data_IF_521419805778
#
_entry.id   IF_521419805778
#
_cell.length_a   1.000
_cell.length_b   1.000
_cell.length_c   1.000
_cell.angle_alpha   90.00
_cell.angle_beta   90.00
_cell.angle_gamma   90.00
#
_symmetry.space_group_name_H-M   'P 1'
#
loop_
_entity.id
_entity.type
_entity.pdbx_description
1 polymer ?
#
# COMPACT_ATOMS: atom_id res chain seq x y z
N UNK A 1 -5.31 4.66 -23.86
CA UNK A 1 -5.34 3.34 -22.58
C UNK A 1 -4.80 3.54 -21.93
N UNK A 2 -4.60 2.33 -20.91
CA UNK A 2 -3.70 2.08 -20.01
C UNK A 2 -1.98 2.52 -20.23
N UNK A 3 -1.34 1.82 -20.95
CA UNK A 3 -0.09 1.89 -21.83
C UNK A 3 0.12 3.06 -21.53
N UNK A 4 -1.07 3.86 -22.98
CA UNK A 4 -0.21 5.41 -23.22
C UNK A 4 -0.37 6.35 -21.88
N UNK A 5 -1.45 5.94 -20.58
CA UNK A 5 -1.58 6.72 -19.82
C UNK A 5 -0.32 6.75 -18.94
N UNK A 6 0.18 5.03 -18.23
CA UNK A 6 0.90 4.98 -17.11
C UNK A 6 2.70 4.98 -17.76
N UNK A 7 2.51 3.92 -19.51
CA UNK A 7 3.78 3.17 -19.72
C UNK A 7 3.33 1.57 -19.16
N UNK A 8 2.41 1.15 -18.81
CA UNK A 8 2.07 -0.08 -18.65
C UNK A 8 0.25 -0.75 -18.76
N UNK A 9 0.23 -1.98 -18.84
CA UNK A 9 -0.71 -2.49 -19.23
C UNK A 9 -1.78 -2.52 -18.03
N UNK A 10 -3.23 -2.87 -18.19
CA UNK A 10 -4.45 -2.51 -17.41
C UNK A 10 -3.97 -4.00 -16.16
N UNK A 11 -2.87 -4.97 -16.34
CA UNK A 11 -2.98 -5.82 -15.80
C UNK A 11 -2.00 -5.07 -14.71
N UNK A 12 -0.76 -4.85 -15.06
CA UNK A 12 0.08 -4.21 -13.63
C UNK A 12 -0.64 -3.07 -13.10
N UNK A 13 -1.60 -2.09 -13.38
CA UNK A 13 -2.49 -1.17 -13.37
C UNK A 13 -3.53 -2.04 -12.15
N UNK A 14 -4.21 -2.75 -12.66
CA UNK A 14 -4.62 -3.30 -11.45
C UNK A 14 -4.06 -3.54 -10.31
N UNK A 15 -2.58 -4.78 -9.83
CA UNK A 15 -1.70 -4.33 -9.40
C UNK A 15 -1.01 -4.14 -8.71
N UNK A 16 -0.73 -2.70 -9.05
CA UNK A 16 -0.79 -1.57 -8.51
C UNK A 16 -1.71 -0.49 -7.54
N UNK A 17 -3.29 -0.99 -8.02
CA UNK A 17 -4.12 -0.15 -7.48
C UNK A 17 -4.08 -1.32 -6.09
N UNK A 18 -4.46 -2.41 -6.15
CA UNK A 18 -4.73 -3.46 -5.28
C UNK A 18 -3.78 -3.22 -3.95
N UNK A 19 -2.37 -3.10 -4.13
CA UNK A 19 -1.29 -3.18 -3.36
C UNK A 19 -1.43 -1.50 -2.66
N UNK A 20 -2.03 -0.49 -3.50
CA UNK A 20 -2.09 0.94 -3.01
C UNK A 20 -3.42 0.64 -2.12
N UNK A 21 -4.53 0.05 -2.02
CA UNK A 21 -5.83 -0.09 -0.95
C UNK A 21 -5.08 -1.11 -0.11
N UNK A 22 -4.26 -2.13 -0.42
CA UNK A 22 -4.28 -3.05 0.42
C UNK A 22 -3.41 -2.46 1.85
N UNK A 23 -2.75 -1.00 1.45
CA UNK A 23 -1.45 -0.38 2.10
C UNK A 23 -2.12 0.41 3.11
N UNK A 24 -3.56 1.59 2.18
CA UNK A 24 -4.54 2.20 3.15
C UNK A 24 -4.78 1.51 4.19
N UNK A 25 -5.59 0.35 3.86
CA UNK A 25 -6.14 -0.12 5.26
C UNK A 25 -5.06 -1.00 6.30
N UNK A 26 -3.81 -1.39 5.81
CA UNK A 26 -2.72 -2.15 7.18
C UNK A 26 -2.17 -0.41 7.75
N UNK A 27 -2.13 0.65 7.16
CA UNK A 27 -2.23 1.92 7.93
C UNK A 27 -3.32 1.96 8.89
N UNK A 28 -4.68 1.80 8.60
CA UNK A 28 -5.95 2.06 9.25
C UNK A 28 -5.46 0.96 10.68
N UNK A 29 -4.30 0.26 10.46
CA UNK A 29 -4.39 -0.88 11.59
C UNK A 29 -5.08 -2.34 11.18
N UNK A 30 -5.56 -2.72 9.94
CA UNK A 30 -6.10 -3.99 9.65
C UNK A 30 -5.10 -4.91 9.54
N UNK A 31 -5.40 -6.07 9.80
CA UNK A 31 -4.73 -7.28 9.91
C UNK A 31 -4.10 -7.82 8.09
N UNK A 32 -3.30 -8.14 8.21
CA UNK A 32 -2.65 -8.26 6.86
C UNK A 32 -3.40 -9.28 6.00
N UNK A 33 -3.90 -10.00 6.43
CA UNK A 33 -4.74 -11.34 6.21
C UNK A 33 -6.45 -10.34 5.63
N UNK A 34 -6.47 -9.65 6.43
CA UNK A 34 -8.34 -8.78 6.45
C UNK A 34 -8.03 -7.81 4.92
N UNK A 35 -6.76 -7.23 5.15
CA UNK A 35 -5.99 -6.28 3.88
C UNK A 35 -5.86 -6.61 2.70
N UNK A 36 -5.75 -7.85 2.59
CA UNK A 36 -4.81 -8.38 1.35
C UNK A 36 -7.02 -8.71 1.10
N UNK A 37 -7.67 -9.51 1.35
CA UNK A 37 -8.92 -9.97 1.30
C UNK A 37 -9.52 -8.63 0.45
N UNK A 38 -9.51 -7.81 1.41
CA UNK A 38 -10.23 -5.94 1.04
C UNK A 38 -9.76 -5.48 -0.36
N UNK A 39 -8.61 -6.04 -0.62
CA UNK A 39 -7.64 -5.14 -1.12
C UNK A 39 -7.86 -6.02 -2.91
N UNK A 40 -8.63 -7.26 -2.63
CA UNK A 40 -8.84 -8.63 -3.71
C UNK A 40 -7.60 -9.50 -4.00
N UNK A 41 -6.49 -9.14 -3.24
CA UNK A 41 -5.72 -10.32 -3.29
C UNK A 41 -6.19 -11.65 -2.83
N UNK A 42 -6.32 -12.59 -3.12
CA UNK A 42 -6.63 -14.43 -2.77
C UNK A 42 -6.15 -14.43 -1.42
N UNK A 43 -5.03 -14.44 -1.06
CA UNK A 43 -4.42 -14.24 0.79
C UNK A 43 -3.41 -12.82 1.05
N UNK A 44 -2.82 -13.16 2.28
CA UNK A 44 -1.99 -12.70 2.86
C UNK A 44 -0.55 -12.62 2.23
N UNK A 45 -0.37 -14.37 1.61
CA UNK A 45 0.95 -14.62 0.84
C UNK A 45 1.10 -13.66 -0.77
N UNK A 46 -0.27 -13.79 -1.35
CA UNK A 46 -0.42 -12.72 -2.43
C UNK A 46 0.04 -10.57 -2.50
N UNK A 47 -0.28 -10.55 -1.56
CA UNK A 47 -0.05 -9.14 -0.70
C UNK A 47 1.35 -9.04 -0.65
N UNK A 48 2.36 -10.20 -0.32
CA UNK A 48 3.35 -10.09 0.08
C UNK A 48 4.09 -10.06 -1.17
N UNK A 49 3.66 -10.74 -2.21
CA UNK A 49 4.42 -11.12 -3.20
C UNK A 49 4.24 -9.78 -4.12
N UNK A 50 3.16 -9.37 -3.98
CA UNK A 50 2.99 -7.92 -4.99
C UNK A 50 4.05 -6.66 -4.28
N UNK A 51 3.89 -6.75 -2.79
CA UNK A 51 4.35 -5.59 -2.48
C UNK A 51 5.68 -5.92 -2.48
N UNK A 52 6.59 -7.28 -2.99
CA UNK A 52 8.27 -7.06 -3.13
C UNK A 52 7.97 -7.46 -4.75
N UNK A 53 7.13 -7.65 -5.22
CA UNK A 53 7.87 -7.34 -6.80
C UNK A 53 7.36 -5.95 -7.41
N UNK A 54 6.17 -4.98 -6.58
CA UNK A 54 6.19 -3.99 -7.11
C UNK A 54 7.07 -2.49 -5.98
N UNK A 55 7.45 -2.51 -5.20
CA UNK A 55 8.18 -1.61 -4.32
C UNK A 55 9.26 -2.51 -3.68
N UNK A 56 9.76 -3.63 -4.26
CA UNK A 56 11.60 -4.64 -3.80
C UNK A 56 11.33 -4.46 -2.07
N UNK A 57 10.28 -4.15 -1.23
CA UNK A 57 9.94 -4.22 -0.29
C UNK A 57 9.17 -5.66 0.60
N UNK A 58 9.24 -5.97 1.70
CA UNK A 58 8.63 -6.65 2.55
C UNK A 58 7.63 -5.98 2.93
N UNK A 59 6.08 -6.34 2.99
CA UNK A 59 5.18 -5.78 3.45
C UNK A 59 5.44 -5.26 4.85
N UNK A 60 5.83 -6.30 5.99
CA UNK A 60 6.04 -5.57 7.77
C UNK A 60 7.54 -4.40 7.21
N UNK A 61 8.18 -4.32 6.39
CA UNK A 61 9.49 -3.69 6.18
C UNK A 61 9.20 -1.83 5.77
N UNK A 62 7.56 -2.13 4.56
CA UNK A 62 7.26 -0.92 3.62
C UNK A 62 5.97 -0.48 4.75
N UNK A 63 5.36 -1.11 5.93
CA UNK A 63 4.80 -0.59 6.84
C UNK A 63 5.30 0.47 8.30
N UNK A 64 6.38 -0.43 8.34
CA UNK A 64 7.06 0.13 9.14
C UNK A 64 7.44 1.29 8.81
N UNK A 65 8.31 1.48 7.64
CA UNK A 65 8.91 2.97 6.73
C UNK A 65 7.57 3.79 6.81
N UNK A 66 6.53 3.18 6.12
CA UNK A 66 5.13 4.48 6.38
C UNK A 66 4.99 5.04 8.06
N UNK A 67 5.08 4.15 8.76
CA UNK A 67 4.44 4.48 10.21
C UNK A 67 5.57 5.29 10.71
N UNK A 68 7.35 5.00 10.53
CA UNK A 68 8.15 6.01 10.56
C UNK A 68 8.44 7.36 9.94
N UNK A 69 7.62 7.67 8.93
CA UNK A 69 7.68 8.61 7.88
C UNK A 69 6.52 9.38 9.05
N UNK A 70 5.38 8.98 9.21
CA UNK A 70 4.52 9.82 10.31
C UNK A 70 4.40 10.63 11.32
N UNK A 71 5.62 10.05 12.04
CA UNK A 71 6.85 10.45 13.15
C UNK A 71 6.76 12.35 12.61
N UNK A 72 7.04 13.05 11.89
CA UNK A 72 6.86 14.62 12.34
C UNK A 72 5.79 15.18 12.40
N UNK A 73 5.50 16.47 13.49
CA UNK A 73 4.23 16.75 13.95
C UNK A 73 4.22 17.96 13.07
N UNK A 74 2.97 17.82 12.71
CA UNK A 74 2.42 19.07 12.03
C UNK A 74 1.88 19.99 12.53
N UNK A 75 2.70 20.93 13.52
CA UNK A 75 2.64 21.92 14.49
C UNK A 75 1.88 23.20 13.38
N UNK A 76 0.76 23.56 13.80
CA UNK A 76 0.29 24.75 13.96
C UNK A 76 -0.97 25.11 14.13
N UNK A 77 -1.52 24.95 15.63
CA UNK A 77 -2.17 25.83 16.65
C UNK A 77 -1.73 26.63 17.23
N UNK A 78 -2.05 28.22 15.97
CA UNK A 78 -1.74 29.18 16.75
C UNK A 78 -3.16 29.59 17.82
N UNK A 79 -2.74 29.43 19.13
CA UNK A 79 -3.91 30.31 19.73
C UNK A 79 -3.65 31.85 19.92
N UNK A 80 -4.59 32.69 19.68
CA UNK A 80 -4.39 33.76 19.62
C UNK A 80 -5.67 33.96 20.75
#
# INVERSE_FOLDING_TARGET
RSLDAFGYGPKTLARVLRLQRALELVRAGEPYAEAALAAGCADQAHLARETRDLAGLTLGAYAALANSETSQPSGSRTTA
#
